data_IF_903823668301
#
_entry.id   IF_903823668301
#
_cell.length_a   1.000
_cell.length_b   1.000
_cell.length_c   1.000
_cell.angle_alpha   90.00
_cell.angle_beta   90.00
_cell.angle_gamma   90.00
#
_symmetry.space_group_name_H-M   'P 1'
#
loop_
_entity.id
_entity.type
_entity.pdbx_description
1 polymer ?
#
# COMPACT_ATOMS: atom_id res chain seq x y z
N UNK A 1 42.58 30.91 -4.94
CA UNK A 1 41.24 29.79 -5.36
C UNK A 1 39.89 30.33 -4.87
N UNK A 2 39.29 30.03 -6.02
CA UNK A 2 37.96 30.22 -5.24
C UNK A 2 37.11 29.25 -5.70
N UNK A 3 36.42 28.72 -4.14
CA UNK A 3 35.71 27.86 -4.17
C UNK A 3 34.40 28.06 -4.36
N UNK A 4 33.74 27.41 -5.63
CA UNK A 4 32.31 27.48 -5.56
C UNK A 4 31.82 26.63 -4.57
N UNK A 5 30.90 27.17 -3.94
CA UNK A 5 29.83 26.66 -3.26
C UNK A 5 28.53 26.36 -4.10
N UNK A 6 28.54 25.42 -5.01
CA UNK A 6 27.34 24.66 -5.95
C UNK A 6 27.00 24.17 -4.50
N UNK A 7 25.48 24.80 -4.75
CA UNK A 7 24.07 24.10 -4.14
C UNK A 7 24.28 22.84 -5.50
N UNK A 8 24.21 21.98 -4.94
CA UNK A 8 23.84 20.44 -5.84
C UNK A 8 22.38 20.62 -5.28
N UNK A 9 21.44 21.08 -6.31
CA UNK A 9 20.32 20.43 -6.22
C UNK A 9 20.14 19.15 -5.72
N UNK A 10 19.73 18.44 -5.13
CA UNK A 10 18.93 17.59 -4.83
C UNK A 10 18.01 16.90 -5.89
N UNK A 11 18.55 16.29 -6.70
CA UNK A 11 18.08 15.65 -7.87
C UNK A 11 17.16 14.43 -7.11
N UNK A 12 15.76 14.53 -7.25
CA UNK A 12 14.90 13.50 -6.48
C UNK A 12 15.45 12.28 -6.67
N UNK A 13 16.46 11.20 -6.27
CA UNK A 13 16.84 10.34 -6.51
C UNK A 13 15.99 9.09 -5.34
N UNK A 14 15.45 8.26 -6.14
CA UNK A 14 14.40 7.23 -5.35
C UNK A 14 14.77 6.08 -4.84
N UNK A 15 14.62 5.42 -4.23
CA UNK A 15 15.65 4.30 -3.55
C UNK A 15 14.33 3.28 -2.85
N UNK A 16 14.36 1.96 -3.49
CA UNK A 16 13.24 1.67 -2.84
C UNK A 16 14.23 0.03 -2.45
N UNK A 17 13.47 -0.64 -1.03
CA UNK A 17 14.00 -2.42 -0.53
C UNK A 17 13.00 -2.91 -0.93
N UNK A 18 13.43 -3.69 -1.70
CA UNK A 18 12.47 -5.34 -1.63
C UNK A 18 12.51 -6.05 0.24
N UNK A 19 11.67 -5.95 0.51
CA UNK A 19 11.17 -6.44 2.04
C UNK A 19 11.49 -8.67 2.08
N UNK A 20 12.12 -8.65 0.91
CA UNK A 20 11.53 -10.16 0.61
C UNK A 20 13.25 -10.20 0.06
N UNK A 21 13.72 -10.28 -0.97
CA UNK A 21 14.89 -10.78 -1.31
C UNK A 21 16.22 -9.53 -0.82
N UNK A 22 15.86 -8.15 -0.42
CA UNK A 22 16.78 -7.68 0.09
C UNK A 22 17.46 -6.64 -1.10
N UNK A 23 16.96 -6.62 -2.04
CA UNK A 23 17.63 -6.01 -3.21
C UNK A 23 17.12 -4.28 -2.79
N UNK A 24 18.18 -3.38 -3.52
CA UNK A 24 17.92 -2.38 -3.38
C UNK A 24 17.92 -1.65 -4.92
N UNK A 25 16.94 -1.16 -5.37
CA UNK A 25 16.87 -0.43 -6.55
C UNK A 25 16.47 1.23 -6.58
N UNK A 26 17.18 1.66 -7.33
CA UNK A 26 17.16 3.21 -7.23
C UNK A 26 17.48 4.06 -8.67
N UNK A 27 16.71 4.79 -8.49
CA UNK A 27 16.78 5.56 -9.96
C UNK A 27 16.54 6.92 -9.69
N UNK A 28 16.61 8.38 -11.17
CA UNK A 28 16.49 9.52 -10.76
C UNK A 28 14.97 9.44 -11.05
N UNK A 29 14.29 10.74 -10.45
CA UNK A 29 12.79 10.43 -10.34
C UNK A 29 11.71 8.85 -11.09
N UNK A 30 12.26 8.22 -10.22
CA UNK A 30 11.86 6.91 -10.55
C UNK A 30 10.81 6.55 -9.54
N UNK A 31 9.86 5.78 -9.65
CA UNK A 31 8.99 5.58 -9.54
C UNK A 31 9.07 3.96 -8.67
N UNK A 32 8.20 3.20 -8.10
CA UNK A 32 7.95 2.05 -7.71
C UNK A 32 7.77 1.03 -8.36
N UNK A 33 7.19 1.89 -9.45
CA UNK A 33 6.48 0.46 -10.42
C UNK A 33 7.77 0.51 -11.73
N UNK A 34 8.60 1.49 -11.68
CA UNK A 34 9.41 1.31 -13.03
C UNK A 34 10.75 -0.10 -12.47
N UNK A 35 10.36 -0.19 -11.05
CA UNK A 35 11.06 -1.77 -10.72
C UNK A 35 10.69 -3.15 -10.97
N UNK A 36 9.25 -2.78 -11.44
CA UNK A 36 8.54 -3.73 -11.24
C UNK A 36 7.85 -4.36 -9.35
N UNK A 37 7.80 -3.29 -9.01
CA UNK A 37 7.67 -3.56 -7.26
C UNK A 37 6.57 -3.23 -7.27
N UNK A 38 5.88 -3.11 -5.87
CA UNK A 38 4.61 -2.75 -5.18
C UNK A 38 4.99 -2.39 -4.01
N UNK A 39 3.90 -1.70 -3.49
CA UNK A 39 4.24 -1.12 -1.77
C UNK A 39 2.90 -1.44 -1.03
N UNK A 40 2.43 -2.21 0.18
CA UNK A 40 1.33 -2.74 0.74
C UNK A 40 0.88 -1.30 1.16
N UNK A 41 0.20 -1.13 1.82
CA UNK A 41 -0.62 0.32 3.27
C UNK A 41 0.09 -0.18 4.47
N UNK A 42 0.90 -1.18 4.77
CA UNK A 42 1.48 -1.02 5.66
C UNK A 42 2.96 -0.65 5.43
N UNK A 43 3.49 -0.41 4.46
CA UNK A 43 4.60 0.49 3.56
C UNK A 43 5.50 -0.86 3.37
N UNK A 44 5.02 -1.81 3.07
CA UNK A 44 6.17 -3.14 2.75
C UNK A 44 6.56 -3.19 1.22
N UNK A 45 7.58 -2.56 0.64
CA UNK A 45 8.06 -2.96 -0.81
C UNK A 45 8.80 -3.96 -1.57
N UNK A 46 8.24 -5.08 -2.03
CA UNK A 46 8.68 -5.94 -2.58
C UNK A 46 8.33 -6.21 -4.27
N UNK A 47 9.22 -6.44 -5.00
CA UNK A 47 8.84 -7.35 -6.41
C UNK A 47 7.81 -7.81 -6.72
N UNK A 48 7.55 -7.75 -7.80
CA UNK A 48 6.12 -8.35 -8.33
C UNK A 48 6.91 -10.45 -8.29
N UNK A 49 8.17 -10.42 -9.07
CA UNK A 49 8.77 -11.91 -8.77
C UNK A 49 8.85 -12.53 -7.29
N UNK A 50 8.71 -11.52 -6.55
CA UNK A 50 9.19 -11.94 -4.64
C UNK A 50 7.72 -12.23 -4.32
N UNK A 51 6.73 -12.17 -4.76
CA UNK A 51 5.27 -12.35 -4.42
C UNK A 51 4.96 -14.17 -4.11
N UNK A 52 5.49 -14.79 -5.05
CA UNK A 52 5.28 -16.14 -4.99
C UNK A 52 3.87 -16.90 -4.45
N UNK A 53 3.09 -18.05 -3.99
CA UNK A 53 1.73 -18.16 -3.80
C UNK A 53 0.81 -16.63 -3.35
N UNK A 54 1.53 -15.44 -3.50
CA UNK A 54 0.56 -14.58 -2.74
C UNK A 54 -0.30 -13.94 -4.34
N UNK A 55 -1.37 -13.69 -3.75
CA UNK A 55 -2.27 -13.06 -5.19
C UNK A 55 -2.17 -11.76 -5.74
N UNK A 56 -2.17 -11.33 -7.12
CA UNK A 56 -2.26 -10.29 -7.75
C UNK A 56 -3.04 -9.55 -7.00
N UNK A 57 -2.65 -8.01 -6.57
CA UNK A 57 -4.44 -7.43 -6.65
C UNK A 57 -4.71 -7.33 -7.76
N UNK A 58 -4.32 -6.90 -8.71
CA UNK A 58 -4.55 -6.56 -10.04
C UNK A 58 -5.37 -7.84 -10.68
N UNK A 59 -5.23 -8.79 -10.13
CA UNK A 59 -6.36 -10.45 -10.63
C UNK A 59 -7.43 -10.45 -9.67
N UNK A 60 -7.54 -9.51 -8.71
CA UNK A 60 -8.32 -10.01 -7.51
C UNK A 60 -9.52 -9.83 -8.43
N UNK A 61 -10.84 -10.16 -7.57
CA UNK A 61 -12.34 -9.62 -8.12
C UNK A 61 -12.73 -8.78 -7.99
N UNK A 62 -13.49 -7.86 -8.40
CA UNK A 62 -14.39 -6.88 -8.84
C UNK A 62 -14.69 -6.42 -7.23
N UNK A 63 -15.93 -7.31 -7.20
CA UNK A 63 -15.82 -7.03 -5.31
C UNK A 63 -14.29 -6.67 -4.18
N UNK A 64 -13.86 -7.51 -4.44
CA UNK A 64 -12.41 -6.78 -3.16
C UNK A 64 -11.68 -5.67 -3.87
N UNK A 65 -11.88 -5.37 -5.28
CA UNK A 65 -11.49 -3.83 -5.72
C UNK A 65 -12.09 -2.95 -5.29
N UNK A 66 -13.51 -3.45 -5.14
CA UNK A 66 -14.80 -2.27 -4.81
C UNK A 66 -14.42 -1.83 -3.67
N UNK A 67 -14.67 -3.39 -2.68
CA UNK A 67 -14.38 -2.41 -1.18
C UNK A 67 -13.02 -2.21 -1.02
N UNK A 68 -11.97 -2.04 -1.61
CA UNK A 68 -10.82 -1.46 -1.07
C UNK A 68 -11.17 -0.01 -1.60
N UNK A 69 -11.24 0.15 -2.84
CA UNK A 69 -11.91 1.73 -2.92
C UNK A 69 -12.63 2.67 -2.32
N UNK A 70 -13.73 1.30 -2.08
CA UNK A 70 -14.79 2.59 -0.94
C UNK A 70 -13.88 2.77 0.57
N UNK A 71 -13.39 1.50 0.91
CA UNK A 71 -12.81 1.87 2.30
C UNK A 71 -11.84 3.02 2.47
N UNK A 72 -10.91 3.13 1.41
CA UNK A 72 -9.80 4.15 1.63
C UNK A 72 -10.50 5.51 0.99
N UNK A 73 -11.84 5.65 0.23
CA UNK A 73 -12.65 6.93 0.08
C UNK A 73 -13.41 7.48 1.39
N UNK A 74 -13.76 6.83 2.03
CA UNK A 74 -14.56 6.76 3.26
C UNK A 74 -13.45 7.10 4.83
N UNK A 75 -12.16 6.60 4.83
CA UNK A 75 -11.31 6.76 5.19
C UNK A 75 -10.63 8.10 5.19
N UNK A 76 -10.79 8.58 3.16
CA UNK A 76 -10.15 10.11 3.46
C UNK A 76 -11.42 11.25 3.44
N UNK A 77 -12.56 10.95 3.73
CA UNK A 77 -13.61 11.62 3.92
C UNK A 77 -13.50 12.03 5.40
N UNK A 78 -13.39 10.54 6.12
CA UNK A 78 -13.20 10.77 7.81
C UNK A 78 -11.92 11.65 7.96
N UNK A 79 -10.37 11.65 7.70
CA UNK A 79 -9.84 12.59 7.68
C UNK A 79 -9.87 13.76 6.96
N UNK A 80 -10.60 14.02 5.94
CA UNK A 80 -10.52 15.79 5.65
C UNK A 80 -11.44 16.58 6.18
N UNK A 81 -12.39 15.50 7.34
CA UNK A 81 -13.71 16.18 8.12
C UNK A 81 -12.69 15.81 9.85
N UNK A 82 -11.71 15.81 10.02
CA UNK A 82 -10.98 15.60 10.97
C UNK A 82 -10.51 16.77 10.98
N UNK A 83 -9.56 17.06 10.08
CA UNK A 83 -8.96 18.70 9.73
C UNK A 83 -9.61 19.30 9.14
N UNK A 84 -10.94 19.66 9.53
CA UNK A 84 -12.11 21.24 9.19
C UNK A 84 -12.19 20.77 7.68
N UNK A 85 -12.22 20.13 6.46
CA UNK A 85 -11.93 20.69 5.43
C UNK A 85 -13.60 19.98 4.76
N UNK A 86 -14.72 20.23 5.58
CA UNK A 86 -15.84 19.54 5.03
C UNK A 86 -16.27 19.53 4.00
N UNK A 87 -15.89 20.30 2.96
CA UNK A 87 -16.88 20.29 1.14
C UNK A 87 -15.33 18.94 0.91
N UNK A 88 -14.86 19.15 0.87
CA UNK A 88 -13.82 17.95 0.47
C UNK A 88 -14.23 16.15 1.01
N UNK A 89 -14.69 16.17 2.09
CA UNK A 89 -14.97 15.12 3.04
C UNK A 89 -16.57 14.77 1.89
N UNK A 90 -17.43 15.90 1.81
CA UNK A 90 -18.24 15.74 1.05
C UNK A 90 -18.67 14.96 -0.26
N UNK A 91 -17.10 15.54 -0.99
CA UNK A 91 -17.00 15.36 -2.35
C UNK A 91 -17.03 13.66 -2.63
N UNK A 92 -16.10 13.21 -1.24
CA UNK A 92 -15.59 11.53 -0.75
C UNK A 92 -16.65 10.89 -1.16
N UNK A 93 -17.68 11.32 0.31
CA UNK A 93 -18.69 10.74 0.65
C UNK A 93 -19.99 10.74 -0.97
N UNK A 94 -20.14 11.56 -1.80
CA UNK A 94 -20.69 11.60 -3.08
C UNK A 94 -20.49 10.36 -3.62
N UNK A 95 -18.57 10.53 -3.89
CA UNK A 95 -18.20 9.75 -4.91
C UNK A 95 -18.36 8.18 -4.29
N UNK A 96 -18.29 7.63 -2.83
CA UNK A 96 -18.68 6.86 -2.52
C UNK A 96 -20.18 6.23 -2.59
N UNK A 97 -20.95 7.15 -2.41
CA UNK A 97 -22.75 6.92 -2.95
C UNK A 97 -22.49 6.24 -4.39
N UNK A 98 -22.06 7.51 -5.40
CA UNK A 98 -22.06 6.67 -6.61
C UNK A 98 -21.21 5.36 -7.22
N UNK A 99 -20.41 5.25 -6.18
CA UNK A 99 -19.62 4.15 -6.68
C UNK A 99 -20.09 2.90 -6.30
N UNK A 100 -20.95 3.42 -4.77
CA UNK A 100 -21.74 2.10 -4.59
C UNK A 100 -23.16 1.86 -5.40
N UNK A 101 -23.44 2.61 -5.90
CA UNK A 101 -24.77 2.33 -7.25
C UNK A 101 -24.62 1.74 -8.13
N UNK A 102 -23.01 2.26 -9.01
CA UNK A 102 -22.93 1.89 -9.64
C UNK A 102 -22.62 0.14 -9.93
N UNK A 103 -21.53 -0.05 -8.08
CA UNK A 103 -21.27 -1.97 -8.38
C UNK A 103 -22.70 -2.25 -8.33
N UNK A 104 -23.81 -2.05 -7.30
CA UNK A 104 -24.76 -2.54 -7.68
C UNK A 104 -25.56 -2.83 -9.03
N UNK A 105 -25.45 -1.87 -10.38
CA UNK A 105 -26.42 -1.91 -11.23
C UNK A 105 -25.11 -2.01 -12.85
N UNK A 106 -23.94 -1.63 -12.56
CA UNK A 106 -22.78 -2.26 -13.27
C UNK A 106 -23.21 -3.84 -13.49
N UNK A 107 -22.36 -4.81 -14.81
CA UNK A 107 -21.83 -5.81 -14.66
C UNK A 107 -19.57 -5.85 -14.31
N UNK A 108 -19.90 -6.96 -14.27
CA UNK A 108 -18.07 -6.87 -13.38
C UNK A 108 -17.16 -6.06 -14.64
N UNK A 109 -17.32 -6.28 -16.00
CA UNK A 109 -16.06 -5.45 -16.77
C UNK A 109 -16.86 -3.89 -17.12
N UNK A 110 -18.03 -3.53 -17.02
CA UNK A 110 -18.25 -2.27 -17.02
C UNK A 110 -17.88 -2.05 -16.24
N UNK A 111 -17.66 -2.08 -14.64
CA UNK A 111 -17.91 -1.23 -13.44
C UNK A 111 -15.99 -1.11 -13.66
N UNK A 112 -15.26 -2.33 -13.86
CA UNK A 112 -13.64 -2.49 -14.25
C UNK A 112 -13.41 -1.08 -15.17
N UNK A 113 -13.86 -0.79 -16.67
CA UNK A 113 -13.91 -0.27 -17.14
C UNK A 113 -14.07 1.34 -17.17
N UNK A 114 -14.71 1.25 -16.17
CA UNK A 114 -15.32 2.90 -15.20
C UNK A 114 -14.35 2.98 -14.46
N UNK A 115 -13.62 2.19 -13.56
CA UNK A 115 -12.94 2.72 -12.27
C UNK A 115 -11.38 1.66 -12.08
N UNK A 116 -11.14 1.29 -12.99
CA UNK A 116 -9.78 0.96 -13.31
C UNK A 116 -8.58 1.94 -12.99
N UNK A 117 -8.74 2.71 -13.52
CA UNK A 117 -7.90 4.29 -13.54
C UNK A 117 -7.71 4.71 -11.63
N UNK A 118 -9.10 4.80 -10.99
CA UNK A 118 -9.23 5.44 -9.75
C UNK A 118 -8.54 4.34 -8.63
N UNK A 119 -8.69 2.97 -9.18
CA UNK A 119 -7.71 2.37 -8.50
C UNK A 119 -6.81 2.03 -8.71
N UNK A 120 -6.11 2.04 -10.12
CA UNK A 120 -4.59 2.06 -9.98
C UNK A 120 -4.02 3.40 -9.28
N UNK A 121 -4.68 4.34 -9.38
CA UNK A 121 -4.30 5.85 -8.90
C UNK A 121 -4.35 4.99 -6.77
N UNK A 122 -5.28 4.79 -6.83
CA UNK A 122 -4.98 4.86 -5.23
C UNK A 122 -4.22 3.28 -4.92
N UNK A 123 -3.96 2.51 -5.32
CA UNK A 123 -2.93 1.62 -4.98
C UNK A 123 -1.32 2.37 -5.15
N UNK A 124 -1.31 2.96 -6.13
CA UNK A 124 -0.18 4.32 -6.39
C UNK A 124 0.09 5.01 -5.18
N UNK A 125 -0.66 5.57 -4.21
CA UNK A 125 -0.90 6.09 -2.99
C UNK A 125 -0.66 6.15 -2.08
N UNK A 126 -1.58 4.48 -1.98
CA UNK A 126 -1.28 3.84 -0.64
C UNK A 126 -1.02 2.19 -0.36
N UNK A 127 -0.89 1.65 -1.32
CA UNK A 127 -0.74 0.42 -1.50
C UNK A 127 -1.77 -0.63 -2.22
N UNK A 128 -1.26 -1.81 -1.68
CA UNK A 128 -2.04 -2.58 -2.17
C UNK A 128 -2.92 -3.53 -0.69
N UNK A 129 -3.46 -3.85 -0.38
CA UNK A 129 -4.26 -4.59 0.92
C UNK A 129 -3.27 -5.70 1.76
N UNK A 130 -3.14 -5.20 2.67
CA UNK A 130 -2.32 -6.38 3.35
C UNK A 130 -2.29 -7.56 3.08
N UNK A 131 -3.40 -8.06 2.74
CA UNK A 131 -3.81 -9.82 2.30
C UNK A 131 -3.08 -10.17 1.19
N UNK A 132 -2.54 -8.85 0.32
CA UNK A 132 -2.00 -9.27 -1.33
C UNK A 132 -0.46 -8.65 -0.82
N UNK A 133 0.02 -8.84 0.26
CA UNK A 133 1.30 -8.27 0.65
C UNK A 133 1.88 -9.90 1.33
N UNK A 134 2.82 -10.31 0.48
CA UNK A 134 3.97 -11.22 0.64
C UNK A 134 4.14 -11.23 2.30
N UNK A 135 4.68 -10.32 2.37
CA UNK A 135 5.53 -9.82 4.20
C UNK A 135 4.07 -9.69 5.18
N UNK A 136 3.09 -9.35 5.14
CA UNK A 136 2.07 -8.99 5.44
C UNK A 136 1.60 -10.31 6.61
N UNK A 137 1.79 -11.23 5.01
CA UNK A 137 1.03 -12.75 4.86
C UNK A 137 2.36 -13.92 5.59
N UNK A 138 2.93 -13.36 5.45
CA UNK A 138 4.39 -14.02 6.45
C UNK A 138 4.19 -13.91 8.35
N UNK A 139 3.99 -12.43 8.02
CA UNK A 139 3.75 -11.67 9.65
C UNK A 139 2.51 -12.43 10.32
N UNK A 140 1.85 -12.47 9.73
CA UNK A 140 0.41 -13.43 10.19
C UNK A 140 0.20 -15.06 10.22
N UNK A 141 1.02 -15.27 9.53
CA UNK A 141 1.54 -16.80 9.69
C UNK A 141 2.50 -17.00 10.99
N UNK A 142 3.34 -16.05 11.16
CA UNK A 142 3.97 -16.33 12.34
C UNK A 142 3.36 -15.69 13.68
N UNK A 143 2.16 -14.52 13.76
CA UNK A 143 1.73 -14.53 14.67
C UNK A 143 0.77 -15.33 15.35
N UNK A 144 0.70 -16.49 13.80
CA UNK A 144 -0.09 -17.58 14.47
C UNK A 144 0.34 -18.96 15.09
N UNK A 145 1.84 -19.18 14.92
CA UNK A 145 2.61 -19.95 15.38
C UNK A 145 2.81 -19.83 16.70
N UNK A 146 2.58 -21.47 17.41
CA UNK A 146 3.08 -21.29 19.19
C UNK A 146 4.14 -21.24 19.50
N UNK A 147 5.25 -21.29 18.67
CA UNK A 147 6.02 -21.46 19.11
C UNK A 147 7.04 -19.70 19.20
N UNK A 148 6.20 -19.09 17.81
CA UNK A 148 6.50 -17.67 17.73
C UNK A 148 5.75 -16.96 18.87
N UNK A 149 4.92 -17.38 19.35
CA UNK A 149 4.05 -16.52 20.66
C UNK A 149 4.94 -16.93 21.90
N UNK A 150 5.19 -18.11 22.11
CA UNK A 150 6.31 -18.64 23.31
C UNK A 150 7.87 -17.36 23.10
N UNK A 151 8.21 -17.10 21.79
CA UNK A 151 9.81 -16.80 21.25
C UNK A 151 9.40 -14.82 21.79
N UNK A 152 7.81 -14.51 21.18
CA UNK A 152 7.38 -12.97 22.11
C UNK A 152 7.53 -13.11 23.27
N UNK A 153 7.36 -13.97 24.40
CA UNK A 153 7.00 -13.87 25.62
C UNK A 153 7.99 -13.57 25.97
N UNK A 154 9.30 -14.63 25.83
CA UNK A 154 10.81 -14.81 26.28
C UNK A 154 11.51 -13.39 25.91
N UNK A 155 11.41 -12.79 24.26
CA UNK A 155 11.66 -11.68 24.03
C UNK A 155 11.33 -10.75 24.99
N UNK A 156 9.93 -10.22 25.38
CA UNK A 156 9.37 -9.12 26.47
C UNK A 156 9.86 -9.67 27.81
N UNK A 157 10.54 -10.85 28.24
CA UNK A 157 10.67 -11.25 29.50
C UNK A 157 12.03 -10.96 29.72
N UNK A 158 12.79 -10.67 28.47
CA UNK A 158 14.37 -10.58 29.01
C UNK A 158 14.52 -9.26 27.92
N UNK A 159 13.88 -8.20 27.64
CA UNK A 159 14.03 -7.17 27.30
C UNK A 159 14.92 -6.14 27.99
N UNK A 160 14.61 -5.99 29.56
CA UNK A 160 15.65 -5.56 30.26
C UNK A 160 16.78 -6.23 31.19
N UNK A 161 17.14 -7.32 30.37
CA UNK A 161 18.47 -7.71 30.66
C UNK A 161 19.75 -7.34 29.72
N UNK A 162 19.98 -6.13 29.96
CA UNK A 162 20.95 -5.99 29.39
C UNK A 162 22.57 -6.59 29.48
N UNK A 163 22.77 -7.19 28.61
CA UNK A 163 24.14 -8.05 28.16
C UNK A 163 25.04 -6.67 27.67
#
# INVERSE_FOLDING_TARGET
>A
MKVRNGFVSNSSSSSFVCNICGAIESGYDASIKDFDMEMCENGHEFHIDCMGDTPNFNEADTKTRYEYLKHLKEESAKKWRKNGHEDYAKVEEEYVEQLSEDFANLDEDDFIDKYDDDISDIVSEYGVPEEFCPVCRKIKQCESDPDWQKYLELKEKFKDINV
#
